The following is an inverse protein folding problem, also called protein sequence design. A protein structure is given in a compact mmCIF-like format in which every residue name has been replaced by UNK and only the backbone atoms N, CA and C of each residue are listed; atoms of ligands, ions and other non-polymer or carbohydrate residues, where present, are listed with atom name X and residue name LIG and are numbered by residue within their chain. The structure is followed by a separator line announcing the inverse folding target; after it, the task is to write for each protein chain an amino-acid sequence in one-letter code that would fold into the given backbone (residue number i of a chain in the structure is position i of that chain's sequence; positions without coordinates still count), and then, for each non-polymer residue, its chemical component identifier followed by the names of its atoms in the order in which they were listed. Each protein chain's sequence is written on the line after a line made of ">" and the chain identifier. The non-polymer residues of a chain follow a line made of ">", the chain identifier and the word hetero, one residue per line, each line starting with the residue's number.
data_IF_315581324348
#
_entry.id   IF_315581324348
#
_cell.length_a   1.000
_cell.length_b   1.000
_cell.length_c   1.000
_cell.angle_alpha   90.00
_cell.angle_beta   90.00
_cell.angle_gamma   90.00
#
_symmetry.space_group_name_H-M   'P 1'
#
loop_
_entity.id
_entity.type
_entity.pdbx_description
1 polymer ?
#
# COMPACT_ATOMS: atom_id res chain seq x y z
N UNK A 1 49.64 5.08 14.34
CA UNK A 1 49.09 4.14 14.87
C UNK A 1 48.18 3.64 15.73
N UNK A 2 46.93 3.94 15.65
CA UNK A 2 46.12 2.99 15.36
C UNK A 2 46.14 1.29 16.41
N UNK A 3 44.94 1.97 17.07
CA UNK A 3 44.21 0.56 17.92
C UNK A 3 43.00 0.79 17.55
N UNK A 4 41.79 0.21 16.63
CA UNK A 4 40.55 -0.12 16.65
C UNK A 4 39.66 -0.23 17.59
N UNK A 5 38.42 0.77 17.74
CA UNK A 5 37.26 0.37 18.55
C UNK A 5 36.36 -0.43 17.76
N UNK A 6 36.06 -1.58 18.44
CA UNK A 6 35.02 -2.14 17.43
C UNK A 6 33.64 -1.49 18.14
N UNK A 7 32.65 -0.86 17.43
CA UNK A 7 31.38 -0.77 17.90
C UNK A 7 30.43 -2.26 17.63
N UNK A 8 30.50 -2.96 19.05
CA UNK A 8 29.14 -4.02 19.05
C UNK A 8 27.84 -3.35 19.20
N UNK A 9 26.93 -3.55 18.00
CA UNK A 9 25.93 -3.63 17.67
C UNK A 9 25.09 -4.15 18.80
N UNK A 10 23.79 -3.38 19.48
CA UNK A 10 22.83 -4.02 20.58
C UNK A 10 21.81 -4.97 19.56
N UNK A 11 22.11 -6.14 19.56
CA UNK A 11 20.97 -7.60 19.27
C UNK A 11 20.43 -7.59 20.36
N UNK A 12 19.58 -7.12 21.45
CA UNK A 12 19.46 -7.56 22.44
C UNK A 12 18.45 -8.77 22.56
N UNK A 13 19.07 -10.06 22.63
CA UNK A 13 18.42 -11.29 22.69
C UNK A 13 17.75 -11.48 23.62
N UNK A 14 16.57 -11.03 24.15
CA UNK A 14 16.19 -11.59 25.37
C UNK A 14 16.33 -12.84 25.75
N UNK A 15 17.15 -14.11 26.15
CA UNK A 15 17.30 -15.14 26.71
C UNK A 15 16.47 -14.98 28.13
N UNK A 16 15.39 -15.70 28.11
CA UNK A 16 14.65 -16.27 29.01
C UNK A 16 15.22 -17.33 29.53
N UNK A 17 15.72 -17.36 30.60
CA UNK A 17 15.88 -19.17 31.40
C UNK A 17 15.10 -19.49 32.12
N UNK A 18 14.41 -20.40 31.67
CA UNK A 18 12.88 -21.21 32.45
C UNK A 18 13.74 -22.64 32.76
N UNK A 19 13.71 -22.56 34.60
CA UNK A 19 14.52 -23.78 35.23
C UNK A 19 13.83 -25.13 34.75
N UNK A 20 14.43 -26.46 34.67
CA UNK A 20 13.54 -27.86 34.04
C UNK A 20 12.97 -27.89 35.51
N UNK A 21 11.75 -29.05 35.23
CA UNK A 21 11.19 -29.78 36.12
C UNK A 21 10.10 -30.78 34.84
N UNK A 22 10.60 -32.01 35.51
CA UNK A 22 9.67 -33.53 35.36
C UNK A 22 8.87 -33.39 34.39
N UNK A 23 9.01 -34.43 33.36
CA UNK A 23 8.01 -35.52 33.05
C UNK A 23 6.48 -35.35 33.33
N UNK A 24 5.22 -35.27 32.30
CA UNK A 24 4.68 -36.42 32.01
C UNK A 24 3.71 -36.16 30.87
N UNK A 25 4.22 -37.62 30.27
CA UNK A 25 3.06 -37.96 28.70
C UNK A 25 1.47 -37.74 29.41
N UNK A 26 0.87 -36.80 28.48
CA UNK A 26 -0.65 -36.82 28.47
C UNK A 26 -0.72 -36.70 26.36
N UNK A 27 -1.55 -37.84 26.42
CA UNK A 27 -1.82 -37.84 24.46
C UNK A 27 -3.65 -37.29 25.08
N UNK A 28 -3.26 -36.19 24.01
CA UNK A 28 -4.60 -34.87 23.98
C UNK A 28 -5.33 -36.08 22.83
N UNK A 29 -6.63 -36.82 23.11
CA UNK A 29 -7.51 -36.92 22.76
C UNK A 29 -9.06 -36.21 22.31
N UNK A 30 -9.35 -35.49 21.27
CA UNK A 30 -9.80 -34.44 20.53
C UNK A 30 -11.28 -35.59 19.90
N UNK A 31 -12.70 -35.34 20.73
CA UNK A 31 -13.68 -36.15 20.74
C UNK A 31 -14.57 -35.42 19.51
N UNK A 32 -14.91 -35.53 18.69
CA UNK A 32 -16.25 -34.76 18.06
C UNK A 32 -16.94 -35.65 16.72
N UNK A 33 -17.86 -36.16 17.08
CA UNK A 33 -19.22 -36.79 16.67
C UNK A 33 -18.94 -37.88 15.81
N UNK A 34 -19.41 -38.80 16.11
CA UNK A 34 -19.87 -39.87 15.67
C UNK A 34 -19.20 -40.34 13.98
N UNK A 35 -17.95 -41.08 13.80
CA UNK A 35 -18.02 -42.33 12.75
C UNK A 35 -16.48 -43.10 13.09
N UNK A 36 -16.46 -44.64 13.43
CA UNK A 36 -15.16 -45.15 13.76
C UNK A 36 -15.11 -45.28 12.58
N UNK A 37 -13.96 -44.81 12.22
CA UNK A 37 -12.60 -45.71 10.89
C UNK A 37 -11.41 -46.36 11.74
N UNK A 38 -11.03 -47.78 11.49
CA UNK A 38 -10.05 -48.31 11.94
C UNK A 38 -8.61 -48.08 11.14
N UNK A 39 -7.38 -48.19 12.28
CA UNK A 39 -6.24 -47.65 11.98
C UNK A 39 -5.11 -48.51 10.94
N UNK A 40 -5.99 -49.17 10.03
CA UNK A 40 -5.36 -49.39 9.29
C UNK A 40 -4.99 -49.37 7.72
N UNK A 41 -5.64 -48.38 7.20
CA UNK A 41 -5.38 -47.63 5.73
C UNK A 41 -4.86 -46.56 5.66
N UNK A 42 -3.72 -46.09 6.32
CA UNK A 42 -3.00 -44.83 6.57
C UNK A 42 -1.39 -45.15 5.92
N UNK A 43 -1.11 -46.11 5.42
CA UNK A 43 0.21 -46.37 4.68
C UNK A 43 0.33 -46.80 3.74
N UNK A 44 -0.81 -46.67 2.80
CA UNK A 44 -0.28 -46.56 1.04
C UNK A 44 -1.02 -45.61 0.58
N UNK A 45 -0.42 -43.94 0.10
CA UNK A 45 -0.95 -43.62 -0.71
C UNK A 45 0.50 -42.30 -0.11
N UNK A 46 1.70 -42.57 -0.14
CA UNK A 46 2.73 -41.72 -0.70
C UNK A 46 3.00 -41.53 -2.32
N UNK A 47 2.84 -40.67 -2.77
CA UNK A 47 3.47 -40.17 -4.44
C UNK A 47 2.25 -39.65 -5.16
N UNK A 48 1.94 -38.33 -5.00
CA UNK A 48 1.49 -37.84 -6.01
C UNK A 48 0.83 -36.00 -5.61
N UNK A 49 1.82 -35.52 -6.58
CA UNK A 49 1.92 -33.74 -6.33
C UNK A 49 0.20 -33.30 -6.81
N UNK A 50 -1.04 -33.83 -6.10
CA UNK A 50 -2.09 -33.24 -6.17
C UNK A 50 -3.40 -33.62 -5.38
N UNK A 51 -2.66 -33.68 -4.26
CA UNK A 51 -3.80 -33.85 -2.64
C UNK A 51 -4.21 -32.17 -2.64
N UNK A 52 -3.38 -31.18 -3.04
CA UNK A 52 -3.96 -29.87 -2.97
C UNK A 52 -4.99 -29.55 -3.67
N UNK A 53 -5.20 -29.83 -5.28
CA UNK A 53 -6.49 -29.67 -6.12
C UNK A 53 -7.65 -30.41 -5.57
N UNK A 54 -7.75 -31.72 -4.35
CA UNK A 54 -8.97 -32.33 -4.03
C UNK A 54 -9.14 -31.30 -2.91
N UNK A 55 -8.96 -30.73 -1.74
CA UNK A 55 -9.41 -29.46 -0.84
C UNK A 55 -10.07 -28.88 -1.57
N UNK A 56 -9.85 -28.08 -3.24
CA UNK A 56 -10.51 -26.81 -3.73
C UNK A 56 -11.94 -27.33 -4.72
N UNK A 57 -11.97 -28.66 -4.83
CA UNK A 57 -13.34 -29.11 -4.96
C UNK A 57 -14.29 -29.33 -4.46
N UNK A 58 -14.10 -29.88 -3.23
CA UNK A 58 -15.45 -29.95 -2.21
C UNK A 58 -16.08 -28.72 -1.49
N UNK A 59 -15.08 -27.26 -1.89
CA UNK A 59 -15.99 -26.59 -1.20
C UNK A 59 -17.10 -25.63 -2.35
N UNK A 60 -17.28 -26.36 -3.31
CA UNK A 60 -18.63 -25.97 -4.28
C UNK A 60 -19.90 -26.26 -3.84
N UNK A 61 -19.96 -27.21 -3.23
CA UNK A 61 -21.57 -27.41 -2.79
C UNK A 61 -21.81 -27.43 -1.45
N UNK A 62 -21.89 -26.01 -1.13
CA UNK A 62 -23.12 -25.83 0.38
C UNK A 62 -23.05 -24.50 0.51
N UNK A 63 -23.76 -23.72 -0.35
CA UNK A 63 -24.92 -22.30 0.23
C UNK A 63 -25.95 -22.73 0.08
N UNK A 64 -26.42 -22.54 1.22
CA UNK A 64 -28.31 -23.03 1.40
C UNK A 64 -28.56 -20.86 1.52
N UNK A 65 -29.41 -20.56 0.23
CA UNK A 65 -29.80 -19.74 0.19
C UNK A 65 -30.96 -19.41 1.20
N UNK A 66 -30.81 -18.72 1.97
CA UNK A 66 -32.20 -18.23 3.25
C UNK A 66 -33.29 -17.09 2.25
N UNK A 67 -34.21 -17.26 1.81
CA UNK A 67 -34.89 -16.28 1.38
C UNK A 67 -35.87 -16.05 2.79
N UNK A 68 -35.26 -14.16 2.54
CA UNK A 68 -36.53 -13.78 3.33
C UNK A 68 -37.18 -13.01 2.41
N UNK A 69 -38.69 -13.53 1.59
CA UNK A 69 -39.79 -12.63 1.12
C UNK A 69 -39.88 -11.44 1.80
N UNK A 70 -39.86 -10.42 1.51
CA UNK A 70 -40.61 -8.76 1.27
C UNK A 70 -41.58 -8.42 0.85
N UNK A 71 -42.55 -8.55 1.22
CA UNK A 71 -44.48 -8.41 0.17
C UNK A 71 -44.21 -6.95 -0.13
N UNK A 72 -44.88 -7.37 -1.58
CA UNK A 72 -44.75 -5.65 -2.60
C UNK A 72 -46.03 -5.57 -1.66
N UNK A 73 -46.42 -4.23 -1.44
CA UNK A 73 -47.15 -2.76 -1.67
C UNK A 73 -47.20 -1.67 -2.65
N UNK A 74 -48.15 -2.11 -3.41
CA UNK A 74 -48.59 -0.85 -4.31
C UNK A 74 -48.72 0.40 -3.98
N UNK A 75 -48.17 1.37 -4.30
CA UNK A 75 -48.65 2.90 -3.75
C UNK A 75 -48.50 3.76 -5.40
N UNK A 76 -49.55 4.06 -5.48
CA UNK A 76 -50.06 5.15 -6.20
C UNK A 76 -49.27 5.99 -6.99
N UNK A 77 -49.58 6.65 -8.50
CA UNK A 77 -49.03 7.65 -8.61
C UNK A 77 -49.19 9.26 -8.35
N UNK A 78 -47.89 9.62 -8.31
CA UNK A 78 -48.08 11.45 -8.77
C UNK A 78 -47.14 11.82 -9.13
N UNK A 79 -47.43 13.38 -9.85
CA UNK A 79 -46.72 13.92 -10.89
C UNK A 79 -44.80 14.18 -10.72
N UNK A 80 -44.72 14.27 -11.53
CA UNK A 80 -43.71 15.25 -12.28
C UNK A 80 -42.78 15.98 -11.32
N UNK A 81 -41.69 15.66 -10.97
CA UNK A 81 -40.49 16.92 -10.67
C UNK A 81 -39.65 16.18 -11.04
N UNK A 82 -38.78 17.00 -12.78
CA UNK A 82 -37.73 16.49 -13.31
C UNK A 82 -36.46 17.41 -12.46
N UNK A 83 -36.41 16.02 -11.35
CA UNK A 83 -34.61 16.02 -10.66
C UNK A 83 -33.83 15.26 -11.74
N UNK A 84 -32.95 16.16 -12.32
CA UNK A 84 -32.05 15.56 -13.38
C UNK A 84 -31.36 15.45 -11.77
N UNK A 85 -31.10 13.18 -12.32
CA UNK A 85 -30.14 12.62 -10.84
C UNK A 85 -28.57 13.28 -11.49
N UNK A 86 -27.95 13.80 -10.33
CA UNK A 86 -26.44 14.39 -10.23
C UNK A 86 -25.89 13.35 -11.50
N UNK A 87 -24.85 13.53 -12.64
CA UNK A 87 -24.29 12.77 -12.81
C UNK A 87 -23.31 12.36 -12.21
N UNK A 88 -23.01 10.87 -11.55
CA UNK A 88 -22.26 10.64 -10.77
C UNK A 88 -20.42 10.82 -11.06
N UNK A 89 -20.14 11.46 -10.05
CA UNK A 89 -18.92 12.07 -9.78
C UNK A 89 -17.75 11.36 -10.22
N UNK A 90 -16.97 11.27 -11.28
CA UNK A 90 -15.87 10.77 -11.67
C UNK A 90 -14.49 11.27 -11.18
N UNK A 91 -13.44 10.80 -10.12
CA UNK A 91 -12.05 10.82 -9.86
C UNK A 91 -10.83 10.57 -10.74
N UNK A 92 -10.23 11.02 -11.10
CA UNK A 92 -9.21 11.11 -11.45
C UNK A 92 -7.80 11.17 -10.39
N UNK A 93 -6.72 10.55 -10.16
CA UNK A 93 -5.59 10.32 -9.21
C UNK A 93 -4.55 10.78 -10.05
N UNK A 94 -3.97 11.98 -9.51
CA UNK A 94 -2.48 12.04 -9.75
C UNK A 94 -1.44 11.80 -8.69
N UNK A 95 -0.28 10.99 -9.14
CA UNK A 95 0.20 9.64 -7.92
C UNK A 95 1.33 9.95 -8.43
N UNK A 96 2.57 10.34 -7.57
CA UNK A 96 3.83 10.25 -7.28
C UNK A 96 4.11 9.57 -6.16
N UNK A 97 5.21 8.34 -6.63
CA UNK A 97 6.02 7.70 -5.42
C UNK A 97 7.37 8.55 -5.19
N UNK A 98 8.08 8.66 -4.11
CA UNK A 98 9.47 8.88 -3.62
C UNK A 98 10.14 8.11 -2.47
N UNK A 99 11.30 7.41 -2.91
CA UNK A 99 12.08 6.36 -1.89
C UNK A 99 13.40 6.89 -1.61
N UNK A 100 13.94 6.12 -0.87
CA UNK A 100 15.40 6.24 -0.93
C UNK A 100 15.86 5.17 0.45
N UNK A 101 17.01 4.15 -0.02
CA UNK A 101 17.51 3.44 0.68
C UNK A 101 18.29 4.08 1.88
N UNK A 102 18.84 3.27 2.94
CA UNK A 102 19.24 3.96 4.27
C UNK A 102 20.34 4.59 4.36
N UNK A 103 21.06 3.68 3.31
CA UNK A 103 22.47 4.16 3.39
C UNK A 103 23.19 4.97 1.91
N UNK A 104 22.19 5.50 1.48
CA UNK A 104 21.58 6.52 0.54
C UNK A 104 21.96 8.05 0.89
N UNK A 105 22.31 9.34 -0.17
CA UNK A 105 21.70 10.15 -0.31
C UNK A 105 20.53 10.87 -0.56
N UNK A 106 19.67 11.20 -0.54
CA UNK A 106 18.34 11.75 -1.31
C UNK A 106 19.01 13.06 -2.28
N UNK A 107 18.14 12.75 -3.44
CA UNK A 107 18.01 13.04 -4.72
C UNK A 107 16.92 13.58 -4.97
N UNK A 108 17.04 14.80 -4.67
CA UNK A 108 15.36 15.14 -5.33
C UNK A 108 15.09 14.91 -6.56
N UNK A 109 16.09 15.04 -7.65
CA UNK A 109 15.94 14.45 -9.24
C UNK A 109 15.22 12.66 -9.70
N UNK A 110 16.19 12.19 -9.08
CA UNK A 110 16.68 10.72 -9.24
C UNK A 110 15.28 10.26 -8.36
N UNK A 111 15.21 10.31 -7.21
CA UNK A 111 14.39 9.48 -6.17
C UNK A 111 12.93 9.69 -6.30
N UNK A 112 12.18 9.94 -7.31
CA UNK A 112 10.88 10.10 -7.53
C UNK A 112 10.27 9.23 -8.74
N UNK A 113 9.53 9.37 -8.61
CA UNK A 113 8.42 7.87 -9.42
C UNK A 113 7.06 8.89 -9.59
N UNK A 114 6.31 8.61 -11.14
CA UNK A 114 5.13 9.04 -11.19
C UNK A 114 4.31 7.91 -11.87
N UNK A 115 3.15 7.42 -11.86
CA UNK A 115 1.63 7.31 -12.53
C UNK A 115 1.95 7.30 -13.81
N UNK A 116 2.64 6.78 -14.54
CA UNK A 116 1.85 6.98 -16.06
C UNK A 116 0.81 5.83 -16.18
N UNK A 117 -0.08 7.01 -16.95
CA UNK A 117 -1.29 6.76 -17.53
C UNK A 117 -1.41 6.47 -19.04
N UNK A 118 -1.72 5.15 -19.47
CA UNK A 118 -1.87 4.69 -20.73
C UNK A 118 -2.37 5.82 -21.98
N UNK A 119 -2.49 6.09 -22.88
CA UNK A 119 -2.95 6.90 -23.70
C UNK A 119 -4.15 6.12 -24.55
N UNK A 120 -5.22 6.74 -24.88
CA UNK A 120 -5.83 5.82 -25.99
C UNK A 120 -4.91 5.11 -27.27
N UNK A 121 -4.07 5.75 -27.75
CA UNK A 121 -2.94 5.58 -28.51
C UNK A 121 -1.84 4.38 -28.27
N UNK A 122 -1.39 4.78 -26.86
CA UNK A 122 -0.25 4.39 -26.75
C UNK A 122 -0.70 2.58 -26.72
N UNK A 123 0.48 2.12 -27.26
CA UNK A 123 0.74 0.92 -27.44
C UNK A 123 0.66 -0.33 -26.24
N UNK A 124 -0.37 -1.00 -26.37
CA UNK A 124 -0.15 -1.79 -24.67
C UNK A 124 1.08 -2.51 -24.77
N UNK A 125 1.59 -2.30 -23.58
CA UNK A 125 2.75 -3.00 -23.67
C UNK A 125 2.10 -4.15 -23.13
N UNK A 126 2.75 -5.07 -24.42
CA UNK A 126 2.43 -6.43 -24.21
C UNK A 126 3.40 -7.03 -23.32
N UNK A 127 2.86 -6.77 -21.85
CA UNK A 127 3.56 -7.68 -20.60
C UNK A 127 3.88 -9.54 -21.24
N UNK A 128 5.02 -10.02 -21.46
CA UNK A 128 4.65 -11.01 -21.52
C UNK A 128 4.05 -12.06 -21.29
N UNK A 129 3.26 -13.04 -21.82
CA UNK A 129 1.79 -13.72 -20.80
C UNK A 129 3.03 -14.39 -20.00
N UNK A 130 4.75 -14.63 -19.77
CA UNK A 130 4.82 -15.34 -19.32
C UNK A 130 6.44 -15.45 -18.71
N UNK A 131 6.75 -13.64 -18.43
CA UNK A 131 8.26 -13.24 -17.65
C UNK A 131 7.72 -13.75 -16.01
N UNK A 132 7.62 -14.85 -15.59
CA UNK A 132 8.27 -14.83 -14.04
C UNK A 132 9.57 -14.24 -14.00
N UNK A 133 9.77 -12.91 -13.20
CA UNK A 133 10.89 -12.16 -13.00
C UNK A 133 12.05 -12.62 -13.09
N UNK A 134 12.90 -12.36 -13.75
CA UNK A 134 14.27 -12.65 -13.37
C UNK A 134 13.98 -11.26 -12.92
N UNK A 135 14.33 -12.03 -11.31
CA UNK A 135 14.45 -11.00 -10.09
C UNK A 135 16.13 -10.29 -10.02
N UNK A 136 17.21 -10.77 -10.70
CA UNK A 136 18.39 -10.51 -10.45
C UNK A 136 19.08 -9.83 -11.77
N UNK A 137 17.85 -9.98 -13.03
CA UNK A 137 17.69 -8.72 -13.75
C UNK A 137 16.93 -7.83 -14.39
N UNK A 138 16.55 -7.20 -13.61
CA UNK A 138 15.31 -6.12 -13.32
C UNK A 138 15.43 -4.96 -12.31
N UNK A 139 15.99 -3.71 -13.32
CA UNK A 139 16.35 -2.90 -12.32
C UNK A 139 15.41 -2.25 -11.43
N UNK A 140 15.86 -2.40 -9.99
CA UNK A 140 15.08 -1.93 -8.57
C UNK A 140 15.93 -0.16 -8.68
N UNK A 141 14.06 0.31 -8.26
CA UNK A 141 14.56 1.54 -8.09
C UNK A 141 15.77 1.64 -6.39
N UNK A 142 16.02 2.86 -6.45
CA UNK A 142 17.11 2.85 -5.44
C UNK A 142 16.42 3.10 -3.91
N UNK A 143 15.14 2.35 -3.64
CA UNK A 143 14.68 2.28 -2.31
C UNK A 143 15.08 1.41 -1.76
N UNK A 144 16.15 1.25 -1.60
CA UNK A 144 16.87 -0.37 -0.69
C UNK A 144 15.92 -1.94 -0.53
N UNK A 145 15.47 -1.74 0.70
CA UNK A 145 14.62 -2.93 0.98
C UNK A 145 13.16 -3.08 0.67
N UNK A 146 12.88 -1.59 0.35
CA UNK A 146 11.61 -0.89 0.56
C UNK A 146 11.09 -1.00 -0.84
N UNK A 147 9.88 -1.32 -1.47
CA UNK A 147 9.29 -1.74 -2.63
C UNK A 147 8.17 -0.61 -2.98
N UNK A 148 8.01 -0.68 -3.91
CA UNK A 148 6.22 0.03 -4.46
C UNK A 148 6.05 -0.36 -5.61
N UNK A 149 4.82 -0.01 -5.86
CA UNK A 149 4.32 -0.20 -7.40
C UNK A 149 2.82 0.81 -7.39
N UNK A 150 2.71 1.56 -8.58
CA UNK A 150 1.56 2.56 -9.53
C UNK A 150 1.00 1.43 -10.42
N UNK A 151 0.19 1.34 -10.48
CA UNK A 151 -0.49 1.14 -11.59
C UNK A 151 -2.27 1.39 -11.97
N UNK A 152 -2.52 1.98 -12.95
CA UNK A 152 -3.59 1.56 -13.57
C UNK A 152 -4.19 0.10 -13.42
N UNK A 153 -5.58 0.03 -13.49
CA UNK A 153 -6.36 -1.02 -13.40
C UNK A 153 -6.78 -1.87 -14.62
N UNK A 154 -6.44 -2.37 -15.21
CA UNK A 154 -6.78 -2.86 -16.77
C UNK A 154 -7.50 -1.85 -17.55
N UNK A 155 -8.04 -1.85 -18.12
CA UNK A 155 -8.89 -0.60 -19.00
C UNK A 155 -9.36 0.57 -18.39
N UNK A 156 -9.68 0.37 -17.20
CA UNK A 156 -10.76 1.13 -16.13
C UNK A 156 -9.72 2.80 -15.99
N UNK A 157 -10.37 3.67 -15.09
CA UNK A 157 -10.33 5.18 -14.61
C UNK A 157 -9.65 4.43 -13.01
N UNK A 158 -9.53 3.32 -12.60
CA UNK A 158 -9.07 3.16 -11.01
C UNK A 158 -7.74 2.73 -11.10
N UNK A 159 -7.23 3.09 -10.35
CA UNK A 159 -5.78 2.91 -9.91
C UNK A 159 -5.22 1.94 -8.56
N UNK A 160 -4.55 1.30 -8.56
CA UNK A 160 -3.65 0.75 -7.19
C UNK A 160 -2.44 0.68 -7.21
N UNK A 161 -1.88 1.05 -6.27
CA UNK A 161 -1.29 1.20 -5.32
C UNK A 161 -0.87 0.20 -4.42
N UNK A 162 0.73 0.53 -4.31
CA UNK A 162 0.92 -0.53 -2.99
C UNK A 162 2.64 0.23 -2.40
N UNK A 163 2.97 -0.47 -1.46
CA UNK A 163 4.38 -0.32 -0.52
C UNK A 163 4.77 -2.07 -0.07
N UNK A 164 5.92 -2.25 0.07
CA UNK A 164 5.76 -3.39 0.62
C UNK A 164 7.31 -3.21 1.30
N UNK A 165 7.57 -3.24 2.63
CA UNK A 165 8.83 -3.20 3.21
C UNK A 165 9.72 -4.70 3.61
N UNK A 166 10.36 -5.21 2.54
CA UNK A 166 11.21 -6.24 3.29
C UNK A 166 12.14 -6.23 4.59
N UNK A 167 11.31 -7.18 5.34
CA UNK A 167 11.85 -7.51 6.11
C UNK A 167 13.43 -7.85 6.73
N UNK A 168 13.76 -6.98 7.63
CA UNK A 168 15.89 -6.76 7.39
C UNK A 168 16.70 -8.36 7.98
N UNK A 169 15.42 -8.80 8.53
CA UNK A 169 16.30 -10.17 9.73
C UNK A 169 16.49 -11.32 8.64
N UNK A 170 16.31 -11.08 7.39
CA UNK A 170 16.32 -12.33 6.45
C UNK A 170 17.42 -12.16 5.48
N UNK A 171 18.41 -11.15 5.75
CA UNK A 171 20.02 -10.84 5.77
C UNK A 171 20.51 -11.79 6.36
N UNK A 172 20.38 -11.65 8.11
CA UNK A 172 21.53 -12.37 8.63
C UNK A 172 21.32 -14.13 8.29
N UNK A 173 20.36 -14.76 6.96
CA UNK A 173 20.37 -15.73 6.61
C UNK A 173 20.81 -16.17 5.46
N UNK A 174 21.47 -14.72 4.91
CA UNK A 174 21.89 -14.48 3.38
C UNK A 174 21.09 -14.48 2.45
N UNK A 175 19.79 -14.32 2.99
CA UNK A 175 18.43 -13.91 1.65
C UNK A 175 18.08 -12.25 1.88
N UNK A 176 18.50 -11.67 0.80
CA UNK A 176 18.03 -10.27 0.41
C UNK A 176 17.10 -10.56 0.59
N UNK A 177 16.27 -9.40 1.50
CA UNK A 177 14.90 -8.80 1.38
C UNK A 177 14.18 -8.09 0.53
N UNK A 178 14.93 -7.38 -0.14
CA UNK A 178 14.36 -6.88 -1.50
C UNK A 178 14.01 -7.64 -2.57
N UNK A 179 14.35 -8.68 -2.66
CA UNK A 179 13.52 -9.99 -3.32
C UNK A 179 12.28 -10.09 -2.91
N UNK A 180 12.02 -10.13 -2.05
CA UNK A 180 10.77 -9.98 -1.59
C UNK A 180 9.74 -9.08 -1.94
N UNK A 181 10.37 -7.69 -1.38
CA UNK A 181 9.19 -6.68 -1.35
C UNK A 181 9.07 -6.24 -2.54
N UNK A 182 10.35 -6.46 -3.50
CA UNK A 182 10.01 -5.97 -5.12
C UNK A 182 9.35 -7.13 -5.71
N UNK A 183 9.76 -8.21 -5.42
CA UNK A 183 9.15 -9.24 -6.42
C UNK A 183 7.33 -8.95 -5.90
N UNK A 184 7.05 -9.13 -4.97
CA UNK A 184 5.63 -8.83 -4.57
C UNK A 184 5.09 -7.70 -5.11
N UNK A 185 5.73 -6.49 -5.30
CA UNK A 185 5.18 -5.43 -5.97
C UNK A 185 5.27 -5.36 -7.18
N UNK A 186 6.07 -6.06 -7.86
CA UNK A 186 5.84 -6.85 -9.46
C UNK A 186 4.59 -7.66 -9.61
N UNK A 187 4.36 -8.63 -8.91
CA UNK A 187 3.12 -9.18 -9.11
C UNK A 187 2.27 -8.80 -8.80
N UNK A 188 1.40 -7.74 -7.97
CA UNK A 188 0.81 -6.87 -7.77
C UNK A 188 0.60 -5.97 -9.04
N UNK A 189 1.47 -5.65 -9.33
CA UNK A 189 1.26 -4.26 -10.37
C UNK A 189 1.36 -5.19 -12.17
N UNK A 190 1.68 -6.17 -12.10
CA UNK A 190 1.37 -6.58 -13.02
C UNK A 190 0.24 -7.13 -13.26
N UNK A 191 -0.37 -8.20 -12.04
CA UNK A 191 -2.08 -8.22 -11.36
C UNK A 191 -3.42 -7.37 -12.25
N UNK A 192 -2.57 -6.01 -11.52
CA UNK A 192 -3.61 -4.88 -11.90
C UNK A 192 -3.18 -4.39 -13.12
N UNK A 193 -2.39 -4.30 -14.12
CA UNK A 193 -2.08 -4.35 -15.44
C UNK A 193 -3.35 -5.10 -16.30
N UNK A 194 -3.06 -6.46 -16.29
CA UNK A 194 -3.51 -7.61 -16.53
C UNK A 194 -5.28 -7.93 -16.41
N UNK A 195 -5.64 -7.05 -15.41
CA UNK A 195 -7.00 -7.03 -15.06
C UNK A 195 -7.83 -7.31 -15.64
N UNK A 196 -8.49 -8.42 -15.77
CA UNK A 196 -9.92 -8.82 -16.65
C UNK A 196 -11.41 -8.95 -15.41
N UNK A 197 -12.09 -8.56 -15.65
CA UNK A 197 -13.23 -8.68 -14.71
C UNK A 197 -14.13 -10.19 -15.16
N UNK A 198 -13.97 -10.43 -16.23
CA UNK A 198 -14.58 -12.24 -16.30
C UNK A 198 -13.59 -13.07 -15.67
N UNK A 199 -11.68 -12.64 -16.03
CA UNK A 199 -11.04 -13.63 -14.98
C UNK A 199 -11.18 -13.74 -13.88
N UNK A 200 -11.65 -12.75 -12.86
CA UNK A 200 -11.49 -12.62 -11.55
C UNK A 200 -12.67 -12.38 -11.39
N UNK A 201 -13.87 -12.72 -11.68
CA UNK A 201 -15.59 -13.11 -11.49
C UNK A 201 -16.21 -12.17 -10.37
N UNK A 202 -14.96 -10.74 -10.43
CA UNK A 202 -15.08 -9.68 -9.16
C UNK A 202 -14.75 -8.45 -9.49
N UNK A 203 -15.03 -7.54 -8.93
CA UNK A 203 -14.44 -6.02 -9.21
C UNK A 203 -12.97 -6.20 -8.13
N UNK A 204 -11.99 -6.02 -8.97
CA UNK A 204 -10.61 -6.10 -7.91
C UNK A 204 -10.93 -5.04 -6.45
N UNK A 205 -10.70 -5.90 -5.49
CA UNK A 205 -10.08 -5.57 -4.04
C UNK A 205 -8.44 -5.36 -3.38
N UNK A 206 -8.37 -4.49 -3.14
CA UNK A 206 -7.09 -4.67 -2.12
C UNK A 206 -6.68 -6.01 -1.55
N UNK A 207 -7.34 -6.57 -0.94
CA UNK A 207 -7.32 -8.04 -0.01
C UNK A 207 -6.51 -9.03 -1.73
N UNK A 208 -7.79 -8.73 -2.42
CA UNK A 208 -7.61 -9.68 -3.47
C UNK A 208 -6.26 -9.68 -4.58
N UNK A 209 -6.24 -8.45 -4.42
CA UNK A 209 -4.63 -7.91 -5.00
C UNK A 209 -3.79 -8.76 -4.58
N UNK A 210 -3.33 -8.05 -3.07
CA UNK A 210 -2.59 -8.58 -2.26
C UNK A 210 -2.25 -10.35 -2.35
N UNK A 211 -3.57 -10.76 -2.15
CA UNK A 211 -3.50 -12.31 -2.34
C UNK A 211 -2.78 -12.87 -3.55
N UNK A 212 -3.40 -12.64 -4.54
CA UNK A 212 -3.21 -12.72 -6.17
C UNK A 212 -1.25 -12.33 -6.31
N UNK A 213 -0.68 -11.41 -6.10
CA UNK A 213 0.52 -10.96 -5.92
C UNK A 213 1.27 -11.92 -5.29
N UNK A 214 0.96 -11.85 -3.64
CA UNK A 214 1.34 -13.09 -2.97
C UNK A 214 1.45 -14.75 -3.60
N UNK A 215 0.73 -15.28 -4.07
CA UNK A 215 0.63 -16.41 -4.56
C UNK A 215 1.26 -16.54 -5.97
N UNK A 216 1.51 -15.50 -6.65
CA UNK A 216 2.22 -15.32 -7.69
C UNK A 216 3.63 -15.46 -7.41
N UNK A 217 4.24 -14.73 -6.66
CA UNK A 217 5.23 -14.64 -6.09
C UNK A 217 5.93 -16.10 -5.21
N UNK A 218 4.91 -16.97 -4.93
CA UNK A 218 5.18 -17.95 -3.63
C UNK A 218 5.57 -19.06 -4.74
N UNK A 219 5.04 -18.89 -6.33
CA UNK A 219 5.33 -19.91 -7.35
C UNK A 219 6.41 -19.33 -8.31
N UNK A 220 7.36 -18.26 -7.70
CA UNK A 220 8.23 -17.99 -8.21
C UNK A 220 9.34 -18.29 -7.59
N UNK A 221 10.14 -19.59 -8.33
CA UNK A 221 11.32 -19.88 -8.01
C UNK A 221 12.41 -19.11 -7.65
N UNK A 222 12.50 -17.90 -8.65
CA UNK A 222 13.27 -16.79 -8.34
C UNK A 222 13.53 -16.68 -6.79
N UNK A 223 12.35 -16.50 -6.05
CA UNK A 223 12.48 -15.85 -4.47
C UNK A 223 12.09 -17.45 -3.42
N UNK A 224 13.49 -17.56 -3.15
CA UNK A 224 13.16 -18.50 -2.42
C UNK A 224 12.52 -18.91 -0.98
N UNK A 225 13.03 -17.75 -0.50
CA UNK A 225 12.80 -17.14 0.91
C UNK A 225 12.67 -15.40 0.99
N UNK A 226 12.00 -15.21 2.18
CA UNK A 226 12.43 -13.85 2.34
C UNK A 226 10.79 -13.42 3.39
N UNK A 227 10.74 -12.09 3.74
CA UNK A 227 9.79 -11.81 4.17
C UNK A 227 9.26 -10.33 3.70
N UNK A 228 7.77 -9.50 3.93
CA UNK A 228 7.80 -8.27 3.99
C UNK A 228 6.29 -7.91 4.79
N UNK A 229 6.06 -6.94 5.00
CA UNK A 229 4.95 -5.99 4.93
C UNK A 229 4.31 -5.69 4.20
N UNK A 230 3.30 -5.18 3.14
CA UNK A 230 2.38 -5.11 2.67
C UNK A 230 1.79 -4.03 2.83
N UNK A 231 1.28 -2.60 2.12
CA UNK A 231 0.68 -1.67 2.18
C UNK A 231 -0.40 -1.73 0.88
N UNK A 232 -1.08 -2.04 0.80
CA UNK A 232 -1.92 -2.07 -0.65
C UNK A 232 -3.80 -0.91 -0.79
N UNK A 233 -4.05 -0.40 -1.87
CA UNK A 233 -4.71 0.98 -2.13
C UNK A 233 -5.41 0.60 -3.38
N UNK A 234 -6.89 0.34 -3.56
CA UNK A 234 -7.31 0.76 -4.57
C UNK A 234 -8.44 2.14 -4.60
N UNK A 235 -7.63 2.74 -5.18
CA UNK A 235 -8.59 4.10 -5.57
C UNK A 235 -9.40 3.86 -6.66
N UNK A 236 -10.80 4.19 -6.45
CA UNK A 236 -11.58 4.04 -8.21
C UNK A 236 -12.36 5.28 -8.17
N UNK A 237 -12.86 5.63 -9.21
CA UNK A 237 -12.94 6.69 -9.93
C UNK A 237 -13.85 7.32 -9.44
N UNK A 238 -15.00 6.09 -9.10
CA UNK A 238 -16.36 6.54 -8.04
C UNK A 238 -15.99 7.14 -7.05
N UNK A 239 -14.65 7.31 -6.47
CA UNK A 239 -14.51 8.05 -4.95
C UNK A 239 -14.47 6.99 -3.79
N UNK A 240 -14.49 5.56 -4.35
CA UNK A 240 -14.13 4.57 -3.22
C UNK A 240 -12.50 4.54 -2.84
N UNK A 241 -12.24 4.29 -1.48
CA UNK A 241 -10.52 3.92 -1.56
C UNK A 241 -10.99 2.58 -0.77
N UNK A 242 -10.48 1.67 -1.34
CA UNK A 242 -10.35 -0.11 -0.58
C UNK A 242 -8.94 -0.05 0.12
N UNK A 243 -8.55 -0.87 1.08
CA UNK A 243 -7.63 -1.10 1.57
C UNK A 243 -7.01 -2.27 1.95
N UNK A 244 -6.46 -2.47 1.95
CA UNK A 244 -5.43 -3.81 3.01
C UNK A 244 -4.21 -3.36 3.85
N UNK A 245 -4.25 -3.35 4.59
CA UNK A 245 -2.88 -3.45 5.35
C UNK A 245 -2.52 -4.59 6.09
N UNK A 246 -1.38 -5.12 5.77
CA UNK A 246 -0.11 -6.09 6.55
C UNK A 246 0.68 -5.42 7.06
N UNK A 247 1.30 -5.70 8.49
CA UNK A 247 2.07 -4.91 9.09
C UNK A 247 2.40 -3.52 9.54
N UNK A 248 3.38 -2.77 9.63
CA UNK A 248 3.44 -1.28 10.18
C UNK A 248 3.58 -0.49 9.06
N UNK A 249 3.79 -1.22 7.65
CA UNK A 249 3.72 -0.03 6.36
C UNK A 249 2.16 0.45 6.92
N UNK A 250 2.19 1.30 6.07
CA UNK A 250 0.18 2.23 6.13
C UNK A 250 -0.12 3.37 5.27
N UNK A 251 -1.40 4.04 5.43
CA UNK A 251 -1.25 5.13 5.16
C UNK A 251 -2.41 6.18 5.76
N UNK A 252 -2.53 7.20 5.19
CA UNK A 252 -3.38 8.17 5.99
C UNK A 252 -3.73 9.18 4.84
N UNK A 253 -5.36 9.34 5.02
CA UNK A 253 -6.03 10.45 4.84
C UNK A 253 -6.01 11.32 4.70
N UNK A 254 -5.83 12.64 3.97
CA UNK A 254 -5.42 14.25 4.42
C UNK A 254 -6.78 14.51 3.90
N UNK A 255 -7.68 15.24 4.42
CA UNK A 255 -8.76 16.20 3.85
C UNK A 255 -8.56 17.84 4.28
N UNK A 256 -8.31 18.71 3.89
CA UNK A 256 -8.55 20.62 3.73
C UNK A 256 -7.93 20.31 5.37
N UNK A 257 -6.52 20.36 5.69
CA UNK A 257 -5.78 20.38 7.01
C UNK A 257 -6.24 19.50 7.50
N UNK A 258 -7.00 18.51 7.77
CA UNK A 258 -7.30 17.56 9.05
C UNK A 258 -7.00 16.09 8.45
N UNK A 259 -6.41 15.42 9.35
CA UNK A 259 -6.27 14.16 9.04
C UNK A 259 -7.82 13.02 9.28
N UNK A 260 -8.24 12.50 8.02
CA UNK A 260 -9.84 12.33 7.81
C UNK A 260 -9.47 10.60 8.71
N UNK A 261 -8.91 9.59 8.16
CA UNK A 261 -8.34 8.39 8.26
C UNK A 261 -7.23 7.82 8.63
N UNK A 262 -6.57 6.81 8.78
CA UNK A 262 -4.82 6.24 8.95
C UNK A 262 -5.04 4.83 9.30
N UNK A 263 -4.11 3.81 8.66
CA UNK A 263 -4.30 2.93 9.01
C UNK A 263 -3.40 2.35 10.80
N UNK A 264 -4.05 1.70 11.43
CA UNK A 264 -3.73 1.18 12.72
C UNK A 264 -2.05 0.33 12.06
N UNK A 265 -0.70 0.25 13.12
CA UNK A 265 -0.21 -0.63 13.05
C UNK A 265 -0.20 -2.23 13.25
N UNK A 266 0.08 -3.18 12.44
CA UNK A 266 -0.14 -4.21 12.68
C UNK A 266 0.83 -5.13 13.26
N UNK A 267 1.31 -5.39 14.28
CA UNK A 267 2.48 -5.59 14.98
C UNK A 267 2.60 -7.06 15.95
N UNK A 268 3.12 -8.08 15.71
CA UNK A 268 3.18 -9.33 16.91
C UNK A 268 4.09 -8.77 18.30
N UNK A 269 4.77 -7.59 18.13
CA UNK A 269 5.39 -6.87 19.11
C UNK A 269 6.37 -5.83 18.72
N UNK A 270 6.94 -5.31 19.74
CA UNK A 270 7.84 -3.91 19.38
C UNK A 270 8.63 -4.31 17.99
N UNK A 271 8.42 -3.37 16.82
CA UNK A 271 9.24 -3.30 16.06
C UNK A 271 9.53 -4.67 15.45
N UNK A 272 8.56 -5.61 15.41
CA UNK A 272 8.25 -7.01 14.83
C UNK A 272 6.57 -6.69 14.10
N UNK A 273 6.18 -6.69 12.59
CA UNK A 273 5.51 -6.33 12.05
C UNK A 273 4.83 -7.81 11.74
N UNK A 274 3.66 -7.55 11.37
CA UNK A 274 3.01 -9.13 10.99
C UNK A 274 3.41 -8.86 9.69
N UNK A 275 3.89 -9.61 8.68
CA UNK A 275 4.64 -10.09 7.48
C UNK A 275 4.06 -11.80 6.53
N UNK A 276 3.85 -11.38 5.52
CA UNK A 276 4.01 -12.51 4.53
C UNK A 276 5.53 -12.78 4.36
N UNK A 277 5.42 -14.07 4.36
CA UNK A 277 6.87 -14.74 4.47
C UNK A 277 6.61 -16.16 3.49
N UNK A 278 7.66 -16.45 2.54
CA UNK A 278 8.33 -17.37 1.78
C UNK A 278 9.22 -18.46 2.76
N UNK A 279 8.97 -19.42 3.15
CA UNK A 279 9.63 -20.24 4.30
C UNK A 279 9.82 -21.63 2.97
N UNK A 280 11.71 -21.94 2.79
CA UNK A 280 11.74 -23.04 2.40
C UNK A 280 11.39 -24.06 3.29
N UNK A 281 10.67 -25.01 2.51
CA UNK A 281 9.90 -26.56 3.29
C UNK A 281 11.09 -26.98 3.92
N UNK A 282 12.47 -27.14 3.77
CA UNK A 282 13.45 -27.87 4.41
C UNK A 282 13.97 -27.22 5.44
N UNK A 283 13.58 -25.77 5.62
CA UNK A 283 13.70 -24.98 6.79
C UNK A 283 12.50 -24.87 7.72
N UNK A 284 11.05 -24.76 7.36
CA UNK A 284 10.02 -25.04 8.13
C UNK A 284 10.06 -26.43 8.68
N UNK A 285 10.77 -27.51 8.13
CA UNK A 285 10.74 -28.74 8.71
C UNK A 285 12.24 -29.02 10.26
N UNK A 286 13.10 -28.21 9.99
CA UNK A 286 13.96 -28.09 10.98
C UNK A 286 13.36 -27.19 12.01
N UNK A 287 12.53 -26.33 11.95
CA UNK A 287 12.11 -25.40 12.92
C UNK A 287 11.17 -25.74 13.77
N UNK A 288 10.09 -26.31 12.91
CA UNK A 288 8.97 -26.87 13.38
C UNK A 288 9.36 -28.60 14.54
N UNK A 289 10.51 -28.95 14.40
CA UNK A 289 11.94 -29.89 15.22
C UNK A 289 12.06 -29.58 16.35
N UNK A 290 12.90 -27.72 16.19
CA UNK A 290 13.95 -27.57 17.35
C UNK A 290 13.23 -26.32 17.66
N UNK A 291 12.12 -25.53 17.40
CA UNK A 291 11.57 -24.73 18.14
C UNK A 291 11.66 -23.10 17.06
N UNK A 292 10.40 -22.48 18.19
CA UNK A 292 9.90 -21.33 17.40
C UNK A 292 9.50 -20.88 16.28
N UNK A 293 8.11 -21.08 15.38
CA UNK A 293 7.59 -20.98 14.22
C UNK A 293 7.96 -19.41 13.74
N UNK A 294 8.76 -19.60 12.60
CA UNK A 294 9.07 -18.26 12.10
C UNK A 294 7.34 -17.74 11.11
N UNK A 295 7.65 -15.89 11.84
CA UNK A 295 6.30 -15.08 11.61
C UNK A 295 5.51 -15.99 9.90
N UNK A 296 4.65 -15.95 10.05
CA UNK A 296 4.08 -16.19 8.41
C UNK A 296 1.81 -15.77 8.73
N UNK A 297 2.43 -14.28 8.41
CA UNK A 297 0.71 -14.14 8.45
C UNK A 297 0.75 -14.27 6.80
N UNK A 298 -0.68 -14.51 6.72
CA UNK A 298 -1.16 -14.50 5.32
C UNK A 298 -2.03 -13.23 4.93
N UNK A 299 -2.67 -12.95 3.63
CA UNK A 299 -3.07 -11.88 2.70
C UNK A 299 -4.49 -11.76 3.52
N UNK A 300 -5.36 -12.93 4.02
CA UNK A 300 -6.33 -12.55 4.85
C UNK A 300 -6.12 -12.35 6.33
N UNK A 301 -5.19 -12.16 6.70
CA UNK A 301 -4.86 -11.40 7.90
C UNK A 301 -5.09 -10.05 7.88
N UNK A 302 -4.18 -9.01 6.56
CA UNK A 302 -4.74 -8.56 6.26
C UNK A 302 -5.92 -6.88 6.89
N UNK A 303 -5.70 -5.72 7.27
CA UNK A 303 -6.51 -5.22 8.06
C UNK A 303 -7.05 -4.68 6.70
N UNK A 304 -8.40 -4.66 6.19
CA UNK A 304 -9.45 -4.48 4.94
C UNK A 304 -10.13 -2.71 5.67
N UNK A 305 -9.93 -1.92 5.13
CA UNK A 305 -10.79 -0.91 5.41
C UNK A 305 -11.34 -0.13 3.72
N UNK A 306 -12.78 0.54 4.10
CA UNK A 306 -13.22 1.04 2.79
C UNK A 306 -13.59 2.60 3.44
N UNK A 307 -12.98 4.07 2.17
CA UNK A 307 -12.88 4.81 2.76
C UNK A 307 -13.89 5.84 1.56
N UNK A 308 -14.41 6.84 1.62
CA UNK A 308 -14.63 7.78 0.66
C UNK A 308 -13.56 8.66 0.36
N UNK A 309 -13.38 9.12 -0.92
CA UNK A 309 -12.55 9.81 -1.56
C UNK A 309 -13.61 11.42 -2.02
N UNK A 310 -13.18 12.23 -1.90
CA UNK A 310 -13.58 13.86 -2.13
C UNK A 310 -12.24 14.60 -2.99
N UNK A 311 -12.62 15.78 -3.64
CA UNK A 311 -11.87 16.52 -4.29
C UNK A 311 -11.19 17.14 -3.40
N UNK A 312 -9.73 17.06 -3.70
CA UNK A 312 -8.89 17.79 -3.12
C UNK A 312 -8.32 16.77 -2.04
N UNK A 313 -8.78 15.57 -1.67
CA UNK A 313 -8.19 14.72 -0.87
C UNK A 313 -6.90 14.36 -0.84
N UNK A 314 -5.53 14.54 -0.14
CA UNK A 314 -4.58 13.86 -0.44
C UNK A 314 -4.12 12.27 0.59
N UNK A 315 -4.19 11.16 0.08
CA UNK A 315 -3.55 10.25 0.10
C UNK A 315 -1.98 9.71 0.24
N UNK A 316 -1.67 9.49 1.57
CA UNK A 316 -0.50 8.91 1.71
C UNK A 316 -0.45 7.51 1.81
N UNK A 317 1.03 6.45 1.15
CA UNK A 317 0.96 5.17 1.59
C UNK A 317 2.53 5.82 2.05
N UNK A 318 2.91 4.91 3.14
CA UNK A 318 4.20 4.77 3.55
C UNK A 318 4.74 3.60 4.32
N UNK A 319 5.97 3.67 4.21
CA UNK A 319 7.03 2.38 4.94
C UNK A 319 7.33 2.80 6.36
N UNK A 320 7.66 2.06 7.19
CA UNK A 320 7.42 2.37 9.00
C UNK A 320 9.05 3.60 8.63
N UNK A 321 9.95 3.35 7.97
CA UNK A 321 10.80 4.54 7.68
C UNK A 321 10.53 6.32 7.88
N UNK A 322 8.79 6.05 7.28
CA UNK A 322 8.00 7.35 7.14
C UNK A 322 7.60 7.56 8.71
N UNK A 323 6.92 6.44 9.20
CA UNK A 323 6.49 6.33 10.47
C UNK A 323 7.09 6.70 11.68
N UNK A 324 7.71 5.78 11.53
CA UNK A 324 9.41 5.60 12.75
C UNK A 324 9.51 7.38 13.35
N UNK A 325 9.54 8.01 11.75
CA UNK A 325 10.63 9.07 11.81
C UNK A 325 9.71 10.55 11.81
N UNK A 326 8.88 10.37 11.23
CA UNK A 326 7.61 11.81 11.98
C UNK A 326 6.03 10.73 12.02
N UNK A 327 5.91 12.03 12.38
CA UNK A 327 4.75 11.91 13.54
C UNK A 327 3.34 12.04 12.33
N UNK A 328 2.26 11.89 12.61
CA UNK A 328 0.70 12.58 11.73
C UNK A 328 0.86 13.78 11.77
N UNK A 329 1.41 14.83 12.76
CA UNK A 329 1.28 16.03 12.92
C UNK A 329 2.24 16.64 12.21
N UNK A 330 3.39 16.00 11.97
CA UNK A 330 4.54 16.29 10.76
C UNK A 330 4.41 16.34 9.62
N UNK A 331 3.46 15.54 9.15
CA UNK A 331 3.33 15.16 7.66
C UNK A 331 1.94 16.16 7.49
N UNK A 332 0.94 16.04 8.79
CA UNK A 332 -0.48 17.10 8.20
C UNK A 332 0.17 18.81 7.86
N UNK A 333 1.07 19.09 8.91
CA UNK A 333 1.88 20.23 8.24
C UNK A 333 2.34 20.51 7.62
N UNK A 334 3.59 19.46 6.68
CA UNK A 334 4.26 19.30 5.43
C UNK A 334 3.16 19.59 4.41
N UNK A 335 1.99 18.93 4.24
CA UNK A 335 0.81 18.56 3.34
C UNK A 335 0.50 20.29 3.33
N UNK A 336 -0.12 20.59 4.40
CA UNK A 336 -1.04 21.61 4.46
C UNK A 336 -0.41 23.19 3.91
N UNK A 337 0.60 22.88 4.23
CA UNK A 337 1.73 24.30 3.85
C UNK A 337 1.90 24.04 2.21
N UNK A 338 2.26 23.04 1.75
CA UNK A 338 2.44 23.45 -0.02
C UNK A 338 1.16 23.08 -0.65
N UNK A 339 -0.07 22.40 0.00
CA UNK A 339 -1.09 22.37 -0.63
C UNK A 339 -1.73 23.85 -0.53
N UNK A 340 -1.37 24.82 0.52
CA UNK A 340 -2.08 26.18 0.63
C UNK A 340 -0.97 27.40 -0.15
N UNK A 341 0.05 26.63 -0.06
CA UNK A 341 1.38 27.66 -0.88
C UNK A 341 1.33 27.18 -2.27
N UNK A 342 0.58 26.50 -3.02
CA UNK A 342 -0.05 26.03 -4.34
C UNK A 342 -1.46 26.60 -4.72
N UNK A 343 -2.20 27.08 -3.85
CA UNK A 343 -3.52 27.64 -3.45
C UNK A 343 -4.38 26.37 -4.27
N UNK A 344 -4.07 24.92 -3.94
CA UNK A 344 -4.85 23.94 -4.32
C UNK A 344 -5.99 24.01 -3.16
N UNK A 345 -5.16 24.06 -1.50
CA UNK A 345 -6.13 24.26 -1.15
C UNK A 345 -5.91 26.28 -0.32
N UNK A 346 -7.54 26.80 0.14
CA UNK A 346 -7.22 27.98 0.28
C UNK A 346 -8.10 28.33 1.41
N UNK A 347 -8.09 29.65 2.17
CA UNK A 347 -9.09 29.88 3.21
C UNK A 347 -10.03 30.51 2.55
N UNK A 348 -11.18 30.36 3.14
CA UNK A 348 -12.59 30.69 2.63
C UNK A 348 -12.35 32.53 3.78
N UNK A 349 -13.33 33.34 3.59
CA UNK A 349 -14.00 34.58 4.18
C UNK A 349 -14.30 33.88 5.83
N UNK A 350 -14.79 32.81 6.08
CA UNK A 350 -14.81 32.25 7.20
C UNK A 350 -14.25 31.52 7.86
N UNK A 351 -12.47 31.91 7.24
CA UNK A 351 -11.33 30.94 7.70
C UNK A 351 -11.56 29.84 7.49
N UNK A 352 -12.31 28.81 6.91
CA UNK A 352 -12.28 27.66 6.96
C UNK A 352 -11.18 27.21 5.72
N UNK A 353 -11.25 25.64 5.71
CA UNK A 353 -10.29 25.27 4.07
C UNK A 353 -11.11 24.81 3.21
N UNK A 354 -11.21 25.35 2.40
CA UNK A 354 -11.59 25.08 0.84
C UNK A 354 -10.31 24.66 -0.37
N UNK A 355 -11.24 23.41 -1.29
CA UNK A 355 -10.52 22.88 -2.25
C UNK A 355 -10.29 24.89 -3.04
N UNK A 356 -8.99 24.99 -4.24
CA UNK A 356 -9.08 26.37 -4.78
C UNK A 356 -9.87 25.95 -5.67
N UNK A 357 -10.71 27.20 -6.74
CA UNK A 357 -11.06 27.17 -7.79
C UNK A 357 -10.16 26.57 -9.30
N UNK A 358 -8.99 26.68 -9.05
CA UNK A 358 -8.47 26.34 -10.38
C UNK A 358 -7.01 25.24 -10.01
N UNK A 359 -7.91 24.31 -8.44
CA UNK A 359 -7.36 23.19 -8.53
C UNK A 359 -6.66 21.82 -9.42
N UNK A 360 -7.29 21.97 -10.34
CA UNK A 360 -6.72 21.15 -11.51
C UNK A 360 -5.85 21.47 -12.29
N UNK A 361 -5.69 22.64 -12.72
CA UNK A 361 -4.66 23.39 -13.36
C UNK A 361 -3.11 23.10 -12.49
N UNK A 362 -3.50 23.19 -11.36
CA UNK A 362 -2.24 23.54 -10.46
C UNK A 362 -1.48 21.58 -9.94
N UNK A 363 -2.25 20.75 -10.06
CA UNK A 363 -2.39 18.97 -10.41
C UNK A 363 -2.23 18.77 -11.27
N UNK A 364 -1.02 18.98 -12.59
CA UNK A 364 -0.57 18.64 -13.52
C UNK A 364 -0.23 17.11 -13.78
N UNK A 365 -1.10 16.03 -14.94
CA UNK A 365 -0.63 15.12 -15.15
C UNK A 365 0.62 15.14 -15.69
N UNK A 366 1.13 14.58 -15.51
CA UNK A 366 2.81 14.14 -16.49
C UNK A 366 2.56 13.29 -17.65
N UNK A 367 2.04 13.43 -19.15
CA UNK A 367 2.02 12.76 -20.13
C UNK A 367 3.52 11.20 -19.88
N UNK A 368 2.40 10.54 -19.94
CA UNK A 368 3.79 8.76 -20.39
C UNK A 368 5.19 9.27 -20.78
N UNK A 369 5.01 9.95 -21.67
CA UNK A 369 5.95 10.22 -22.59
C UNK A 369 6.83 11.93 -22.47
N UNK A 370 6.44 12.37 -21.17
CA UNK A 370 7.50 13.48 -20.62
C UNK A 370 8.12 13.38 -19.47
N UNK A 371 8.99 14.22 -19.76
CA UNK A 371 9.87 14.00 -18.09
C UNK A 371 9.49 15.20 -17.29
N UNK A 372 9.15 14.93 -15.60
CA UNK A 372 8.51 16.16 -15.13
C UNK A 372 9.28 17.25 -15.72
N UNK A 373 8.79 18.65 -15.09
CA UNK A 373 9.44 19.77 -15.25
C UNK A 373 10.18 19.92 -13.92
N UNK A 374 11.39 20.40 -14.24
CA UNK A 374 11.94 20.73 -12.86
C UNK A 374 11.76 22.22 -12.62
N UNK A 375 12.12 22.69 -11.57
CA UNK A 375 12.13 24.17 -11.57
C UNK A 375 14.01 24.58 -11.28
N UNK A 376 14.33 25.32 -12.35
CA UNK A 376 15.47 25.98 -12.00
C UNK A 376 16.32 26.22 -10.85
N UNK A 377 15.47 26.68 -9.65
CA UNK A 377 15.98 27.74 -8.52
C UNK A 377 15.68 26.26 -7.31
N UNK A 378 14.84 25.08 -7.54
CA UNK A 378 14.56 24.67 -6.62
C UNK A 378 14.78 23.19 -6.00
N UNK A 379 14.89 23.15 -7.70
CA UNK A 379 15.22 21.01 -7.81
C UNK A 379 13.97 20.25 -7.73
N UNK A 380 12.89 21.04 -7.39
CA UNK A 380 11.53 20.44 -7.29
C UNK A 380 11.35 19.87 -8.06
N UNK A 381 9.94 19.37 -8.47
CA UNK A 381 8.91 19.11 -10.07
C UNK A 381 7.64 20.24 -9.91
N UNK A 382 7.48 20.42 -11.48
CA UNK A 382 6.78 21.42 -10.97
C UNK A 382 5.19 21.03 -10.78
N UNK A 383 5.08 19.61 -10.22
CA UNK A 383 3.82 19.58 -10.14
C UNK A 383 3.55 18.51 -8.50
N UNK A 384 2.26 18.96 -8.18
CA UNK A 384 2.22 19.07 -6.59
C UNK A 384 2.16 17.89 -5.50
N UNK A 385 1.83 16.65 -6.92
CA UNK A 385 1.98 15.25 -6.29
C UNK A 385 3.83 14.86 -5.89
N UNK A 386 4.50 15.38 -6.66
CA UNK A 386 5.57 15.33 -6.38
C UNK A 386 6.52 15.84 -5.82
N UNK A 387 5.71 17.07 -5.68
CA UNK A 387 6.47 18.14 -4.35
C UNK A 387 5.85 17.51 -3.29
N UNK A 388 5.29 17.42 -2.84
CA UNK A 388 4.77 16.09 -1.32
C UNK A 388 5.39 14.99 -1.76
N UNK A 389 5.59 14.15 -2.11
CA UNK A 389 6.40 12.69 -1.85
C UNK A 389 7.98 13.36 -1.79
N UNK A 390 8.11 13.94 -2.52
CA UNK A 390 9.68 14.44 -2.11
C UNK A 390 10.21 14.95 -0.53
N UNK A 391 9.17 15.77 -0.63
CA UNK A 391 9.79 16.76 1.16
C UNK A 391 8.95 15.74 1.87
N UNK A 392 8.02 14.91 2.18
CA UNK A 392 8.23 14.01 3.04
C UNK A 392 9.04 12.92 3.20
N UNK A 393 9.72 12.26 2.04
CA UNK A 393 10.49 11.51 2.00
C UNK A 393 12.13 12.10 2.69
N UNK A 394 12.48 13.55 2.19
CA UNK A 394 13.38 14.23 2.54
C UNK A 394 13.34 14.11 4.25
N UNK A 395 12.05 15.20 4.65
CA UNK A 395 11.90 15.02 6.40
C UNK A 395 12.33 14.00 6.84
N UNK A 396 11.73 12.86 6.53
CA UNK A 396 11.71 11.83 7.18
C UNK A 396 13.36 10.97 7.22
N UNK A 397 13.92 11.33 5.96
CA UNK A 397 15.73 11.26 6.15
C UNK A 397 16.14 11.89 7.01
N UNK A 398 15.89 12.92 6.57
CA UNK A 398 16.55 13.93 7.90
C UNK A 398 16.35 13.48 9.47
N UNK A 399 14.71 13.26 9.54
CA UNK A 399 14.56 12.89 11.10
C UNK A 399 15.31 11.51 11.30
N UNK A 400 15.24 10.45 10.25
CA UNK A 400 15.85 9.08 10.68
C UNK A 400 17.21 9.00 10.94
N UNK A 401 18.16 10.41 10.45
CA UNK A 401 19.73 10.31 11.13
C UNK A 401 19.83 11.31 12.31
N UNK A 402 19.23 12.10 12.66
CA UNK A 402 18.90 12.91 13.96
C UNK A 402 18.72 12.29 15.45
N UNK A 403 19.85 12.02 15.54
CA UNK A 403 20.13 11.60 16.96
C UNK A 403 19.65 12.40 18.09
N UNK A 404 19.43 13.22 18.02
CA UNK A 404 18.47 14.25 19.08
C UNK A 404 17.21 13.97 19.18
N UNK A 405 16.55 13.54 17.90
CA UNK A 405 15.19 13.96 17.76
C UNK A 405 13.83 12.76 18.50
N UNK A 406 13.35 13.20 19.03
CA UNK A 406 12.10 12.38 19.84
C UNK A 406 10.97 12.40 18.58
N UNK A 407 11.76 10.81 18.07
CA UNK A 407 10.86 10.44 16.66
C UNK A 407 9.94 9.64 17.27
N UNK A 408 8.81 9.35 16.16
CA UNK A 408 7.47 7.86 17.46
C UNK A 408 8.41 6.80 17.75
N UNK A 409 9.56 6.21 17.07
CA UNK A 409 9.84 5.19 17.30
C UNK A 409 10.75 5.36 18.37
N UNK A 410 11.04 6.87 18.93
CA UNK A 410 11.64 6.28 20.49
C UNK A 410 10.55 6.30 21.54
N UNK A 411 9.69 7.24 20.90
CA UNK A 411 8.47 7.27 22.00
C UNK A 411 7.98 5.89 22.23
N UNK A 412 7.70 5.23 21.49
CA UNK A 412 7.26 3.53 21.46
C UNK A 412 8.44 2.73 21.81
N UNK A 413 9.42 2.79 21.77
CA UNK A 413 10.62 1.97 22.54
C UNK A 413 10.24 2.35 23.76
N UNK A 414 10.37 3.34 24.38
CA UNK A 414 10.17 3.63 25.73
C UNK A 414 8.99 3.47 26.61
N UNK A 415 7.82 2.92 25.95
CA UNK A 415 6.60 2.70 26.26
C UNK A 415 6.99 0.77 26.16
N UNK A 416 7.64 0.20 24.90
CA UNK A 416 7.91 -0.92 25.69
C UNK A 416 9.11 -1.47 26.43
N UNK A 417 10.16 -0.50 26.87
CA UNK A 417 10.90 -0.81 27.61
C UNK A 417 11.28 0.53 28.74
N UNK A 418 11.08 0.81 29.53
CA UNK A 418 10.37 1.94 30.75
C UNK A 418 11.71 2.09 31.33
N UNK A 419 13.25 1.42 31.08
CA UNK A 419 13.95 1.63 31.88
C UNK A 419 15.50 1.96 30.76
N UNK A 420 14.75 2.16 29.47
CA UNK A 420 15.84 1.91 28.26
C UNK A 420 15.80 3.70 27.57
N UNK A 421 16.86 4.25 27.79
CA UNK A 421 16.75 5.66 27.13
C UNK A 421 17.02 5.87 25.76
N UNK A 422 16.80 5.21 24.88
CA UNK A 422 16.97 5.36 23.06
C UNK A 422 16.21 6.68 22.79
N UNK A 423 17.32 7.87 22.46
CA UNK A 423 16.68 8.70 21.33
C UNK A 423 17.49 8.82 20.14
N UNK A 424 16.79 9.42 19.37
CA UNK A 424 16.95 9.57 17.82
C UNK A 424 16.03 9.65 16.87
N UNK A 425 15.69 9.63 15.24
CA UNK A 425 15.59 8.59 14.89
C UNK A 425 15.90 7.12 14.28
N UNK A 426 15.37 6.34 13.54
CA UNK A 426 15.16 5.18 13.40
C UNK A 426 15.76 5.29 11.75
N UNK A 427 17.35 4.87 11.84
CA UNK A 427 17.47 5.02 10.16
C UNK A 427 16.82 4.01 9.38
N UNK A 428 16.35 3.88 8.68
CA UNK A 428 15.48 2.92 7.62
C UNK A 428 15.29 3.31 6.00
N UNK A 429 15.34 2.43 5.88
CA UNK A 429 15.02 2.58 4.07
C UNK A 429 13.45 3.29 4.18
N UNK A 430 13.44 4.36 2.87
CA UNK A 430 11.75 4.80 3.25
C UNK A 430 11.72 5.06 1.84
N UNK A 431 10.48 4.94 2.06
CA UNK A 431 8.97 4.99 0.73
C UNK A 431 7.99 5.80 1.15
N UNK A 432 7.56 6.39 -0.20
CA UNK A 432 6.04 7.02 0.32
C UNK A 432 5.37 7.12 -0.96
N UNK A 433 4.19 6.80 -1.01
CA UNK A 433 3.61 7.21 -2.31
C UNK A 433 1.90 8.75 -1.93
N UNK A 434 2.04 9.43 -2.80
CA UNK A 434 1.39 10.35 -2.71
C UNK A 434 0.48 10.48 -3.87
N UNK A 435 -0.82 10.50 -3.20
CA UNK A 435 -2.45 10.29 -4.16
C UNK A 435 -2.76 11.54 -4.18
N UNK A 436 -3.10 12.67 -5.03
CA UNK A 436 -3.87 13.28 -4.75
C UNK A 436 -5.63 13.18 -5.59
N UNK A 437 -6.74 13.83 -5.19
CA UNK A 437 -8.01 13.12 -5.88
C UNK A 437 -8.77 14.20 -6.46
N UNK A 438 -8.69 14.24 -7.89
CA UNK A 438 -9.66 15.45 -8.77
C UNK A 438 -10.80 15.18 -9.15
N UNK A 439 -11.63 15.77 -9.40
CA UNK A 439 -13.04 15.58 -9.80
C UNK A 439 -12.76 16.17 -11.26
N UNK A 440 -13.45 14.79 -12.15
CA UNK A 440 -12.95 15.10 -13.74
C UNK A 440 -14.59 16.02 -14.24
N UNK A 441 -15.72 16.16 -13.29
CA UNK A 441 -17.04 16.96 -13.09
C UNK A 441 -16.72 18.73 -13.75
N UNK A 442 -15.06 18.53 -12.28
CA UNK A 442 -14.84 20.26 -12.56
C UNK A 442 -14.55 20.89 -13.58
N UNK A 443 -13.69 20.23 -14.56
CA UNK A 443 -13.38 20.45 -15.70
C UNK A 443 -14.12 20.62 -17.06
N UNK A 444 -15.45 20.02 -16.97
CA UNK A 444 -16.79 20.39 -17.73
C UNK A 444 -17.52 21.37 -17.04
N UNK A 445 -17.40 22.10 -16.36
CA UNK A 445 -18.10 23.34 -15.57
C UNK A 445 -17.43 24.54 -15.88
N UNK A 446 -16.14 24.41 -16.08
CA UNK A 446 -15.38 25.36 -16.49
C UNK A 446 -15.15 25.51 -18.32
N UNK A 447 -15.71 24.43 -18.88
CA UNK A 447 -15.72 24.44 -20.64
C UNK A 447 -17.23 25.18 -20.57
N UNK A 448 -18.01 24.55 -20.24
CA UNK A 448 -19.69 24.91 -20.54
C UNK A 448 -19.83 26.61 -19.72
N UNK A 449 -18.99 26.91 -18.72
CA UNK A 449 -19.17 29.02 -18.44
C UNK A 449 -18.15 29.58 -19.15
N UNK A 450 -17.05 28.59 -19.66
CA UNK A 450 -16.40 29.45 -21.05
C UNK A 450 -17.19 29.80 -22.16
N UNK A 451 -17.45 28.41 -23.05
CA UNK A 451 -19.05 28.30 -23.72
C UNK A 451 -19.93 29.41 -23.90
N UNK A 452 -20.69 29.30 -22.15
CA UNK A 452 -21.70 30.36 -22.48
C UNK A 452 -21.46 31.95 -22.64
N UNK A 453 -20.47 32.15 -21.58
CA UNK A 453 -19.48 33.52 -21.91
C UNK A 453 -19.10 34.23 -23.00
N UNK A 454 -19.08 33.24 -24.18
CA UNK A 454 -17.99 33.39 -25.46
C UNK A 454 -20.07 33.72 -26.18
N UNK A 455 -21.07 32.73 -26.00
CA UNK A 455 -22.12 33.13 -26.38
C UNK A 455 -22.63 34.12 -25.85
N UNK A 456 -22.86 34.74 -24.76
CA UNK A 456 -23.38 35.49 -24.12
C UNK A 456 -22.58 37.08 -24.71
N UNK A 457 -21.37 36.63 -25.13
CA UNK A 457 -20.91 38.30 -25.20
C UNK A 457 -20.94 38.22 -26.68
N UNK A 458 -21.29 37.28 -27.79
CA UNK A 458 -21.62 37.26 -28.79
C UNK A 458 -22.67 37.72 -29.02
N UNK A 459 -24.01 37.68 -28.49
CA UNK A 459 -25.53 38.12 -28.09
C UNK A 459 -25.60 39.44 -27.75
N UNK A 460 -24.57 40.16 -27.10
CA UNK A 460 -24.41 41.75 -26.31
C UNK A 460 -24.07 42.19 -27.46
N UNK A 461 -23.58 42.04 -28.59
CA UNK A 461 -22.90 42.84 -29.55
C UNK A 461 -23.41 42.49 -30.81
N UNK A 462 -24.71 41.89 -31.64
CA UNK A 462 -25.50 42.22 -32.65
C UNK A 462 -26.70 43.19 -32.08
N UNK A 463 -26.81 43.96 -31.04
CA UNK A 463 -27.96 44.29 -30.94
C UNK A 463 -27.68 46.16 -30.73
#
# INVERSE_FOLDING_TARGET
>A
MTTFHSFRTAAAIARFHCTQNHQRRTKSVLVIGTQKISSEKLMSVTNNHNAYKILLIIRRKFSRSFHTSVTASSATSSSSENKISPCPKKFSFKVAASYVAKNKNFDFKNNISYLKLHGPNTPRVSWPNSERLNIQNYARPLSGQDAFFLSQIGDTSDVALGIADGVGGWAELGVDPANFSHGICHYMKYAAITYEKEEWGSNLCAQALLQRGYENLYEDQSVLAGGSTACVAIARSNGILDTANLGDSGYVQIRLNTIHSCSEPQVHSFNTPYQLSIIPEVTRSRVAAFGRPYLCDMPHDADINQHKLRHGDVLLLGTDGVWDNLSHSDILEIVSQNMLRAKAWVHTSSKEISVGKNFSEKVSIIPADEEANYSTTDDLPGNLQGILALKITAEAKAASVNVKRDSPFAREFRKFFPGENWKGGKVDDICVIVAIVCDESSHNYCFYETINSENLRRILFDY
#
